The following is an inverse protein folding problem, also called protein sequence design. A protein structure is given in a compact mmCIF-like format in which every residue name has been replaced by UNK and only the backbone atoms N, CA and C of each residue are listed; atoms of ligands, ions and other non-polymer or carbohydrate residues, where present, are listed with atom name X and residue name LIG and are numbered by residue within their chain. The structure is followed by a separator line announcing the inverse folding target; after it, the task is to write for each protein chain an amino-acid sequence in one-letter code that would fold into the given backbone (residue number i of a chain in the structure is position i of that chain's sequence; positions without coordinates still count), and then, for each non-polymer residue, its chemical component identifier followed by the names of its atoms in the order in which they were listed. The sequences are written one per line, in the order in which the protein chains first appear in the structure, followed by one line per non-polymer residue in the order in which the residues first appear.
data_IF_327237088798
#
_entry.id   IF_327237088798
#
_cell.length_a   1.000
_cell.length_b   1.000
_cell.length_c   1.000
_cell.angle_alpha   90.00
_cell.angle_beta   90.00
_cell.angle_gamma   90.00
#
_symmetry.space_group_name_H-M   'P 1'
#
loop_
_entity.id
_entity.type
_entity.pdbx_description
1 polymer ?
#
# COMPACT_ATOMS: atom_id res chain seq x y z
N UNK A 1 -27.19 4.60 24.22
CA UNK A 1 -27.09 4.48 23.08
C UNK A 1 -25.84 5.07 22.45
N UNK A 2 -24.71 3.98 22.00
CA UNK A 2 -23.75 3.86 21.54
C UNK A 2 -23.37 4.46 20.64
N UNK A 3 -22.71 5.71 20.84
CA UNK A 3 -21.89 6.40 19.24
C UNK A 3 -20.83 6.13 19.11
N UNK A 4 -20.59 5.76 17.81
CA UNK A 4 -19.10 5.48 16.81
C UNK A 4 -19.02 6.36 16.47
N UNK A 5 -17.89 7.69 16.99
CA UNK A 5 -17.16 8.62 16.20
C UNK A 5 -15.77 7.86 15.21
N UNK A 6 -16.04 8.38 13.91
CA UNK A 6 -14.98 7.81 13.27
C UNK A 6 -14.57 9.31 12.78
N UNK A 7 -13.96 10.43 13.33
CA UNK A 7 -13.21 11.54 13.04
C UNK A 7 -12.23 11.86 11.65
N UNK A 8 -11.22 10.82 11.70
CA UNK A 8 -10.27 10.72 10.76
C UNK A 8 -10.96 10.31 9.30
N UNK A 9 -12.31 10.01 9.41
CA UNK A 9 -13.31 9.67 8.25
C UNK A 9 -13.39 11.04 7.18
N UNK A 10 -13.78 12.09 8.09
CA UNK A 10 -14.58 13.58 7.80
C UNK A 10 -13.22 13.55 6.53
N UNK A 11 -12.10 13.86 6.60
CA UNK A 11 -11.24 14.45 5.44
C UNK A 11 -11.01 13.17 4.17
N UNK A 12 -11.23 12.58 4.43
CA UNK A 12 -11.64 11.12 3.52
C UNK A 12 -12.95 11.15 2.54
N UNK A 13 -14.29 11.47 3.17
CA UNK A 13 -15.71 11.70 2.75
C UNK A 13 -15.79 12.98 2.40
N UNK A 14 -14.31 14.56 2.33
CA UNK A 14 -14.68 15.58 2.18
C UNK A 14 -13.63 16.10 0.75
N UNK A 15 -12.67 15.22 0.71
CA UNK A 15 -11.63 15.19 -0.47
C UNK A 15 -12.38 15.15 -1.65
N UNK A 16 -12.09 16.55 -2.18
CA UNK A 16 -12.57 16.58 -3.57
C UNK A 16 -11.50 15.55 -4.40
N UNK A 17 -12.33 14.97 -5.36
CA UNK A 17 -11.54 14.10 -5.92
C UNK A 17 -10.87 14.52 -7.49
N UNK A 18 -9.64 14.50 -7.15
CA UNK A 18 -8.52 15.54 -8.09
C UNK A 18 -8.72 14.22 -8.85
N UNK A 19 -9.49 14.78 -10.26
CA UNK A 19 -9.41 13.74 -11.16
C UNK A 19 -7.98 13.43 -11.49
N UNK A 20 -7.32 12.67 -11.60
CA UNK A 20 -5.82 11.84 -11.78
C UNK A 20 -6.44 11.52 -13.92
N UNK A 21 -5.42 12.55 -14.72
CA UNK A 21 -5.29 11.87 -15.73
C UNK A 21 -4.43 11.04 -16.32
N UNK A 22 -5.18 9.70 -16.58
CA UNK A 22 -4.18 8.51 -16.78
C UNK A 22 -3.74 7.79 -15.88
N UNK A 23 -2.85 6.64 -16.14
CA UNK A 23 -2.99 5.66 -14.92
C UNK A 23 -2.02 6.42 -13.71
N UNK A 24 -3.24 6.05 -12.70
CA UNK A 24 -2.52 6.68 -11.28
C UNK A 24 -1.58 6.24 -10.95
N UNK A 25 -1.02 4.72 -11.06
CA UNK A 25 0.27 4.30 -10.94
C UNK A 25 1.57 4.77 -11.39
N UNK A 26 1.17 5.39 -12.41
CA UNK A 26 2.37 6.30 -13.42
C UNK A 26 2.77 7.44 -12.78
N UNK A 27 1.48 8.51 -11.92
CA UNK A 27 1.29 10.03 -12.00
C UNK A 27 1.39 9.92 -10.44
N UNK A 28 1.23 9.03 -9.66
CA UNK A 28 1.21 9.53 -8.25
C UNK A 28 2.99 10.08 -8.12
N UNK A 29 3.31 8.27 -8.13
CA UNK A 29 4.79 8.36 -7.72
C UNK A 29 5.89 9.60 -8.11
N UNK A 30 5.22 10.68 -9.45
CA UNK A 30 5.62 11.36 -9.88
C UNK A 30 5.66 13.12 -9.06
N UNK A 31 4.39 12.74 -8.26
CA UNK A 31 4.29 13.93 -7.51
C UNK A 31 5.33 14.31 -6.63
N UNK A 32 5.35 15.43 -6.37
CA UNK A 32 6.32 16.16 -5.29
C UNK A 32 5.50 15.55 -4.01
N UNK A 33 6.38 15.02 -2.86
CA UNK A 33 6.45 14.60 -1.91
C UNK A 33 5.30 12.73 -1.53
N UNK A 34 6.79 11.94 -1.57
CA UNK A 34 6.09 10.65 -1.23
C UNK A 34 5.07 9.93 -0.10
N UNK A 35 5.02 10.88 1.07
CA UNK A 35 4.10 11.45 2.03
C UNK A 35 2.48 11.54 1.54
N UNK A 36 2.58 12.75 0.60
CA UNK A 36 1.41 13.33 -0.09
C UNK A 36 0.57 12.09 -1.36
N UNK A 37 1.73 11.68 -1.89
CA UNK A 37 1.30 10.28 -2.97
C UNK A 37 1.27 8.64 -2.14
N UNK A 38 1.43 9.16 -1.09
CA UNK A 38 1.05 7.76 0.04
C UNK A 38 2.14 6.72 -0.57
N UNK A 39 3.52 6.90 -1.33
CA UNK A 39 4.41 6.21 -1.19
C UNK A 39 5.55 6.17 0.30
N UNK A 40 5.73 4.51 0.48
CA UNK A 40 6.08 4.53 1.38
C UNK A 40 8.01 4.17 1.55
N UNK A 41 7.90 3.06 0.32
CA UNK A 41 8.99 2.61 0.41
C UNK A 41 9.82 2.35 -1.76
N UNK A 42 10.47 1.96 -2.26
CA UNK A 42 11.16 2.44 -3.15
C UNK A 42 12.09 1.64 -3.40
N UNK A 43 12.33 0.61 -4.59
CA UNK A 43 13.24 0.10 -4.62
C UNK A 43 13.58 0.27 -6.58
N UNK A 44 14.84 -0.05 -7.04
CA UNK A 44 15.34 -0.10 -8.53
C UNK A 44 14.17 0.18 -9.43
N UNK A 45 13.41 -0.61 -9.13
CA UNK A 45 12.14 -0.59 -10.66
C UNK A 45 10.87 -1.15 -9.48
N UNK A 46 10.60 -0.77 -9.25
CA UNK A 46 9.28 -1.01 -7.72
C UNK A 46 9.11 0.06 -6.85
N UNK A 47 7.67 0.12 -6.10
CA UNK A 47 7.50 1.02 -5.43
C UNK A 47 5.84 0.55 -4.46
N UNK A 48 5.98 1.16 -3.29
CA UNK A 48 4.39 0.45 -2.41
C UNK A 48 4.07 2.18 -2.01
N UNK A 49 2.79 1.60 -2.27
CA UNK A 49 1.85 2.68 -1.90
C UNK A 49 0.88 1.73 -0.99
N UNK A 50 0.62 2.64 -0.31
CA UNK A 50 -0.51 2.58 0.66
C UNK A 50 -1.98 3.26 -0.28
N UNK A 51 -3.27 1.72 -0.31
CA UNK A 51 -4.15 2.02 -0.60
C UNK A 51 -5.10 3.29 -0.18
N UNK A 52 -6.11 3.74 -1.30
CA UNK A 52 -7.06 5.13 -0.63
C UNK A 52 -7.99 4.50 -0.18
N UNK A 53 -8.47 3.16 -0.46
CA UNK A 53 -9.79 2.38 -0.07
C UNK A 53 -9.17 0.76 0.62
N UNK A 54 -7.76 1.17 1.95
CA UNK A 54 -7.82 0.16 2.43
C UNK A 54 -9.21 -0.74 3.33
N UNK A 55 -8.66 -2.18 2.69
CA UNK A 55 -9.08 -3.53 3.66
C UNK A 55 -9.45 -3.44 4.90
N UNK A 56 -8.00 -3.26 5.67
CA UNK A 56 -7.48 -2.66 7.08
C UNK A 56 -6.36 -1.85 6.94
N UNK A 57 -5.86 -1.65 8.24
CA UNK A 57 -4.69 -0.95 8.75
C UNK A 57 -3.37 -1.53 7.94
N UNK A 58 -2.53 -0.84 7.10
CA UNK A 58 -1.55 -0.99 6.74
C UNK A 58 -1.98 -1.69 5.05
N UNK A 59 -2.98 -1.79 4.72
CA UNK A 59 -2.97 -2.40 3.12
C UNK A 59 -2.66 -1.65 2.26
N UNK A 60 -1.28 -2.04 1.47
CA UNK A 60 0.17 -2.18 0.86
C UNK A 60 -0.29 -2.33 -0.08
N UNK A 61 0.09 -1.87 -1.73
CA UNK A 61 0.36 -2.53 -2.90
C UNK A 61 1.77 -2.57 -3.18
N UNK A 62 2.25 -3.02 -3.99
CA UNK A 62 3.66 -3.36 -4.30
C UNK A 62 3.61 -3.09 -6.18
N UNK A 63 3.90 -2.25 -6.27
CA UNK A 63 3.88 -1.71 -7.83
C UNK A 63 4.99 -1.71 -8.87
N UNK A 64 5.43 -2.06 -9.88
CA UNK A 64 6.08 -1.76 -10.75
C UNK A 64 6.51 -0.66 -11.18
N UNK A 65 7.34 0.04 -11.78
CA UNK A 65 7.61 1.50 -12.31
C UNK A 65 7.32 1.36 -13.69
N UNK A 66 7.57 0.03 -14.42
CA UNK A 66 6.65 -0.34 -15.81
C UNK A 66 4.88 -0.13 -15.59
N UNK A 67 4.38 0.63 -16.83
CA UNK A 67 3.16 0.40 -16.97
C UNK A 67 2.92 -1.00 -17.80
N UNK A 68 2.79 -2.11 -17.18
CA UNK A 68 2.22 -3.32 -17.10
C UNK A 68 1.37 -3.92 -16.32
N UNK A 69 0.37 -4.82 -17.28
CA UNK A 69 -1.14 -5.49 -16.58
C UNK A 69 -1.06 -6.48 -15.61
N UNK A 70 0.16 -7.53 -16.29
CA UNK A 70 0.29 -9.03 -16.29
C UNK A 70 1.61 -9.02 -15.09
N UNK A 71 2.00 -9.98 -14.96
CA UNK A 71 3.53 -10.20 -14.49
C UNK A 71 4.26 -11.24 -14.97
N UNK A 72 3.34 -11.84 -16.00
CA UNK A 72 3.82 -12.46 -17.31
C UNK A 72 4.74 -10.94 -18.89
N UNK A 73 4.56 -10.02 -18.37
CA UNK A 73 5.14 -8.83 -18.66
C UNK A 73 6.41 -7.88 -18.40
N UNK A 74 6.36 -8.74 -17.46
CA UNK A 74 8.23 -8.47 -16.09
C UNK A 74 9.40 -8.99 -16.90
N UNK A 75 10.32 -8.17 -17.23
CA UNK A 75 11.48 -8.59 -17.08
C UNK A 75 11.65 -9.34 -15.53
N UNK A 76 13.05 -10.47 -15.71
CA UNK A 76 13.64 -11.39 -14.89
C UNK A 76 13.97 -10.14 -13.70
N UNK A 77 14.88 -9.33 -13.91
CA UNK A 77 15.07 -8.33 -12.48
C UNK A 77 14.11 -7.42 -12.08
N UNK A 78 13.28 -6.88 -12.83
CA UNK A 78 11.74 -6.56 -12.31
C UNK A 78 11.27 -7.40 -11.60
N UNK A 79 11.33 -8.63 -12.09
CA UNK A 79 10.26 -9.34 -10.99
C UNK A 79 10.57 -9.82 -9.75
N UNK A 80 12.45 -10.37 -10.14
CA UNK A 80 12.48 -10.26 -8.78
C UNK A 80 12.94 -9.36 -7.68
N UNK A 81 13.27 -8.17 -8.77
CA UNK A 81 12.49 -6.65 -7.23
C UNK A 81 11.64 -6.04 -7.11
N UNK A 82 10.19 -7.23 -7.86
CA UNK A 82 8.99 -7.20 -7.19
C UNK A 82 8.91 -7.88 -6.34
N UNK A 83 9.25 -9.09 -5.90
CA UNK A 83 9.05 -10.06 -5.26
C UNK A 83 10.07 -10.28 -3.52
N UNK A 84 11.01 -9.28 -4.04
CA UNK A 84 11.80 -8.98 -2.43
C UNK A 84 11.35 -7.70 -2.10
N UNK A 85 10.89 -7.07 -2.86
CA UNK A 85 10.22 -5.46 -2.17
C UNK A 85 8.72 -6.16 -1.58
N UNK A 86 8.15 -6.71 -1.84
CA UNK A 86 6.84 -7.94 -1.34
C UNK A 86 7.33 -8.79 -0.30
N UNK A 87 8.40 -9.08 -0.04
CA UNK A 87 8.96 -9.86 1.46
C UNK A 87 9.33 -8.64 2.29
N UNK A 88 9.67 -7.52 1.55
CA UNK A 88 10.27 -6.26 2.55
C UNK A 88 8.77 -5.81 3.08
N UNK A 89 7.79 -5.69 2.53
CA UNK A 89 6.66 -5.01 2.70
C UNK A 89 6.22 -6.33 3.73
N UNK A 90 6.11 -7.02 3.99
CA UNK A 90 5.75 -8.45 4.89
C UNK A 90 6.57 -8.12 6.00
N UNK A 91 7.81 -7.97 5.88
CA UNK A 91 8.57 -7.81 7.36
C UNK A 91 8.38 -6.48 7.87
N UNK A 92 8.38 -5.58 7.23
CA UNK A 92 7.94 -4.39 7.61
C UNK A 92 6.45 -3.89 8.60
N UNK A 93 5.26 -4.75 7.59
CA UNK A 93 4.17 -5.04 8.50
C UNK A 93 4.69 -5.71 9.56
N UNK A 94 5.27 -6.46 9.50
CA UNK A 94 5.12 -7.44 11.06
C UNK A 94 6.64 -6.67 11.92
N UNK A 95 7.14 -6.01 11.93
CA UNK A 95 8.09 -5.35 12.57
C UNK A 95 7.03 -3.93 13.14
N UNK A 96 6.68 -3.28 12.49
CA UNK A 96 5.59 -1.96 13.22
C UNK A 96 4.14 -1.88 13.13
N UNK A 97 3.58 -2.88 12.60
CA UNK A 97 1.96 -3.04 12.32
C UNK A 97 1.48 -4.11 13.13
N UNK A 98 2.23 -5.16 13.04
CA UNK A 98 1.89 -6.10 14.05
C UNK A 98 0.80 -7.28 13.75
N UNK A 99 0.28 -7.58 12.55
CA UNK A 99 -0.57 -8.08 12.50
C UNK A 99 -0.93 -9.73 12.73
N UNK A 100 -1.81 -10.27 12.87
CA UNK A 100 -1.38 -11.64 13.39
C UNK A 100 -1.55 -12.43 11.68
N UNK A 101 -1.53 -11.84 10.90
CA UNK A 101 -2.01 -12.79 9.62
C UNK A 101 -1.68 -11.75 8.44
N UNK A 102 -1.21 -12.09 7.26
CA UNK A 102 -0.69 -11.14 5.85
C UNK A 102 -1.88 -12.23 5.02
N UNK A 103 -2.99 -11.49 4.02
CA UNK A 103 -2.94 -12.02 2.27
C UNK A 103 -2.38 -11.05 1.36
N UNK A 104 -2.00 -11.70 0.13
CA UNK A 104 -1.28 -11.36 -0.66
C UNK A 104 -1.92 -11.54 -1.95
N UNK A 105 -2.41 -10.58 -2.86
CA UNK A 105 -2.86 -11.07 -4.27
C UNK A 105 -2.77 -10.11 -5.12
N UNK A 106 -3.37 -10.58 -6.33
CA UNK A 106 -3.59 -9.60 -7.49
C UNK A 106 -4.80 -10.14 -8.25
N UNK A 107 -5.15 -9.24 -8.92
CA UNK A 107 -6.45 -9.10 -9.72
C UNK A 107 -5.88 -8.48 -11.27
N UNK A 108 -5.91 -10.33 -11.76
CA UNK A 108 -5.76 -9.97 -13.46
C UNK A 108 -6.52 -10.57 -14.29
N UNK A 109 -6.96 -9.58 -15.32
CA UNK A 109 -7.85 -9.47 -16.34
C UNK A 109 -9.07 -8.84 -15.90
N UNK A 110 -8.80 -7.21 -15.61
CA UNK A 110 -9.95 -6.20 -14.83
C UNK A 110 -10.99 -6.46 -14.91
N UNK A 111 -12.04 -6.02 -14.70
CA UNK A 111 -13.06 -6.38 -13.98
C UNK A 111 -13.68 -7.78 -13.54
N UNK A 112 -13.15 -8.77 -14.49
CA UNK A 112 -13.55 -9.80 -14.10
C UNK A 112 -12.74 -10.33 -12.90
N UNK A 113 -11.81 -9.92 -12.61
CA UNK A 113 -11.00 -10.50 -11.51
C UNK A 113 -11.39 -9.64 -10.30
N UNK A 114 -12.13 -8.43 -10.78
CA UNK A 114 -12.85 -7.47 -9.64
C UNK A 114 -11.03 -6.14 -9.45
N UNK A 115 -10.32 -6.29 -10.24
CA UNK A 115 -9.19 -5.31 -10.68
C UNK A 115 -10.20 -3.78 -11.50
N UNK A 116 -9.78 -2.73 -10.89
CA UNK A 116 -9.86 -1.57 -11.05
C UNK A 116 -9.34 -0.56 -12.06
N UNK A 117 -7.57 -1.16 -11.77
CA UNK A 117 -6.74 -0.03 -12.31
C UNK A 117 -5.85 -1.22 -13.27
N UNK A 118 -6.03 -1.31 -14.66
CA UNK A 118 -4.97 -1.56 -15.53
C UNK A 118 -3.45 -1.59 -15.48
N UNK A 119 -2.77 -1.74 -14.31
CA UNK A 119 -1.25 -1.79 -14.10
C UNK A 119 -1.07 -2.51 -13.21
N UNK A 120 -0.32 -3.79 -13.24
CA UNK A 120 0.00 -4.42 -11.94
C UNK A 120 0.30 -3.84 -10.93
N UNK A 121 -0.51 -4.59 -9.66
CA UNK A 121 -0.42 -3.92 -8.66
C UNK A 121 -0.62 -5.39 -7.45
N UNK A 122 0.42 -5.98 -6.82
CA UNK A 122 0.08 -6.85 -5.24
C UNK A 122 -0.03 -6.26 -4.66
N UNK A 123 -1.44 -6.64 -4.23
CA UNK A 123 -1.88 -6.19 -2.42
C UNK A 123 -0.98 -7.16 -1.65
N UNK A 124 -0.96 -6.29 -0.67
CA UNK A 124 -0.54 -6.91 1.04
C UNK A 124 -1.37 -5.96 2.00
N UNK A 125 -1.91 -7.18 2.83
CA UNK A 125 -3.45 -7.25 2.96
C UNK A 125 -3.02 -7.49 4.68
N UNK A 126 -2.78 -6.55 5.80
CA UNK A 126 -2.51 -7.14 6.81
C UNK A 126 -3.96 -7.66 8.03
N UNK A 127 -4.02 -8.69 8.66
CA UNK A 127 -5.49 -9.37 9.02
C UNK A 127 -5.41 -9.75 10.60
N UNK A 128 -6.27 -9.61 11.16
CA UNK A 128 -6.29 -9.85 13.11
C UNK A 128 -7.60 -10.93 13.03
N UNK A 129 -7.23 -11.50 14.19
CA UNK A 129 -8.29 -12.57 14.66
C UNK A 129 -9.18 -11.33 14.78
N UNK A 130 -10.77 -12.04 14.04
CA UNK A 130 -11.71 -11.44 14.10
C UNK A 130 -11.83 -9.91 13.98
N UNK A 131 -11.38 -9.45 12.71
CA UNK A 131 -11.07 -8.28 11.95
C UNK A 131 -12.70 -7.88 11.23
N UNK A 132 -12.99 -9.25 11.16
CA UNK A 132 -14.47 -9.15 10.39
C UNK A 132 -15.33 -9.90 11.71
N UNK A 133 -16.15 -8.34 11.54
CA UNK A 133 -17.56 -8.65 12.59
C UNK A 133 -18.49 -8.08 12.05
N UNK A 134 -19.77 -8.25 12.16
CA UNK A 134 -21.08 -8.34 11.73
C UNK A 134 -21.15 -6.77 10.72
N UNK A 135 -20.61 -5.92 11.18
CA UNK A 135 -21.08 -4.53 10.38
C UNK A 135 -20.49 -4.70 9.08
N UNK A 136 -19.55 -5.37 8.44
CA UNK A 136 -19.32 -5.41 6.71
C UNK A 136 -20.08 -6.42 6.09
N UNK A 137 -20.60 -7.75 6.85
CA UNK A 137 -21.64 -8.45 6.59
C UNK A 137 -22.82 -8.46 6.44
N UNK A 138 -23.56 -7.36 7.25
CA UNK A 138 -25.04 -7.23 7.27
C UNK A 138 -25.33 -5.37 6.62
N UNK A 139 -24.33 -4.77 6.75
CA UNK A 139 -24.25 -3.24 6.83
C UNK A 139 -23.62 -2.78 5.47
N UNK A 140 -22.91 -3.61 5.05
CA UNK A 140 -21.95 -3.62 4.15
C UNK A 140 -20.90 -2.14 4.28
N UNK A 141 -20.41 -2.29 5.45
CA UNK A 141 -19.81 -0.83 5.81
C UNK A 141 -18.69 -1.03 7.11
N UNK A 142 -17.43 -1.14 6.57
CA UNK A 142 -15.95 -1.76 7.14
C UNK A 142 -15.77 -0.97 8.10
N UNK A 143 -15.40 -0.63 9.33
CA UNK A 143 -14.89 0.10 10.69
C UNK A 143 -13.33 0.00 10.27
N UNK A 144 -12.51 1.17 9.91
CA UNK A 144 -11.49 0.50 9.58
C UNK A 144 -10.68 1.86 11.13
N UNK A 145 -9.90 0.93 12.27
CA UNK A 145 -9.56 1.43 13.24
C UNK A 145 -8.32 2.75 13.41
N UNK A 146 -8.02 2.39 12.61
CA UNK A 146 -6.25 3.56 12.41
C UNK A 146 -6.55 4.61 11.33
N UNK A 147 -6.43 5.58 11.01
CA UNK A 147 -6.08 6.51 10.05
C UNK A 147 -4.91 6.54 9.28
N UNK A 148 -5.07 6.62 7.81
CA UNK A 148 -4.07 6.35 6.85
C UNK A 148 -2.55 6.99 7.42
N UNK A 149 -2.54 7.66 7.69
CA UNK A 149 -1.43 8.72 8.13
C UNK A 149 -0.47 8.40 9.02
N UNK A 150 -1.20 7.65 10.55
CA UNK A 150 -0.34 6.89 11.05
C UNK A 150 -0.13 5.53 10.79
N UNK A 151 -0.78 4.63 10.13
CA UNK A 151 -0.52 3.53 9.48
C UNK A 151 0.41 3.68 8.84
N UNK A 152 1.12 5.01 7.95
CA UNK A 152 2.17 5.69 7.04
C UNK A 152 3.41 5.33 7.69
N UNK A 153 3.62 6.38 8.97
CA UNK A 153 4.25 6.39 9.72
C UNK A 153 4.69 4.84 10.50
N UNK A 154 3.80 4.10 10.56
CA UNK A 154 4.12 2.93 11.41
C UNK A 154 4.97 1.88 10.01
N UNK A 155 4.46 2.05 9.21
CA UNK A 155 4.90 0.89 7.73
C UNK A 155 6.19 1.66 7.13
N UNK A 156 6.81 2.65 7.24
CA UNK A 156 7.71 3.58 7.20
C UNK A 156 8.69 3.45 8.05
N UNK A 157 8.80 3.05 9.29
CA UNK A 157 9.47 2.76 10.40
C UNK A 157 9.98 1.52 9.99
N UNK A 158 9.02 0.59 9.72
CA UNK A 158 8.98 -0.97 9.24
C UNK A 158 9.82 -1.21 8.23
N UNK A 159 10.12 -0.47 7.21
CA UNK A 159 11.07 -0.51 6.43
C UNK A 159 12.54 0.17 6.42
N UNK A 160 12.29 1.19 7.57
CA UNK A 160 13.54 2.16 7.60
C UNK A 160 14.57 1.16 8.39
N UNK A 161 13.92 0.12 8.75
CA UNK A 161 14.67 -1.18 10.09
C UNK A 161 14.73 -1.80 8.93
N UNK A 162 14.83 -2.41 7.63
CA UNK A 162 15.33 -3.52 6.91
C UNK A 162 16.98 -3.12 6.36
N UNK A 163 17.06 -4.17 6.42
CA UNK A 163 18.90 -4.79 5.92
C UNK A 163 19.59 -3.94 4.88
N UNK A 164 18.36 -4.01 3.34
CA UNK A 164 17.99 -3.91 2.09
C UNK A 164 17.81 -2.05 2.28
N UNK A 165 17.73 -1.47 3.37
CA UNK A 165 17.71 0.30 2.98
C UNK A 165 18.85 0.55 2.79
N UNK A 166 18.93 1.43 1.48
CA UNK A 166 20.02 2.28 1.40
C UNK A 166 19.82 3.72 1.50
N UNK A 167 18.85 4.04 1.81
CA UNK A 167 18.16 5.49 2.63
C UNK A 167 16.61 5.36 3.04
N UNK A 168 16.95 5.94 4.51
CA UNK A 168 15.95 5.42 5.41
C UNK A 168 14.32 6.22 5.05
N UNK A 169 15.40 7.52 4.56
CA UNK A 169 14.62 8.54 3.92
C UNK A 169 13.74 9.20 5.62
N UNK A 170 13.05 10.23 5.27
CA UNK A 170 12.26 10.92 6.21
C UNK A 170 10.69 11.36 6.10
N UNK A 171 10.57 10.26 6.97
CA UNK A 171 8.93 10.60 6.90
C UNK A 171 8.15 11.75 7.32
N UNK A 172 8.70 12.82 8.31
CA UNK A 172 7.89 13.84 8.17
C UNK A 172 7.81 14.67 7.13
N UNK A 173 9.46 14.74 6.94
CA UNK A 173 9.75 15.09 5.54
C UNK A 173 9.29 14.67 4.35
N UNK A 174 8.65 13.76 4.08
CA UNK A 174 7.78 13.39 2.94
C UNK A 174 8.69 12.25 2.24
N UNK A 175 9.89 12.32 2.43
CA UNK A 175 10.50 10.81 1.87
C UNK A 175 9.96 9.39 2.11
N UNK A 176 10.30 9.01 0.93
CA UNK A 176 10.32 7.39 1.16
C UNK A 176 11.03 6.41 1.36
N UNK A 177 11.08 5.67 1.87
CA UNK A 177 12.60 4.54 2.47
C UNK A 177 12.64 4.30 0.94
N UNK A 178 14.66 4.46 0.57
CA UNK A 178 14.97 3.33 -0.53
C UNK A 178 15.49 2.05 0.16
N UNK A 179 15.40 1.16 -0.73
CA UNK A 179 15.45 -0.30 -1.07
C UNK A 179 16.51 -0.61 -2.07
N UNK A 180 17.68 -1.29 -1.97
CA UNK A 180 18.75 -2.27 -3.00
C UNK A 180 18.70 -3.35 -2.67
N UNK A 181 18.29 -3.74 -4.00
CA UNK A 181 18.59 -5.39 -3.55
C UNK A 181 19.60 -5.82 -4.75
N UNK A 182 20.19 -5.38 -5.48
CA UNK A 182 21.09 -5.88 -5.96
C UNK A 182 20.61 -6.42 -7.44
N UNK A 183 19.57 -6.00 -8.30
CA UNK A 183 19.15 -6.61 -9.39
C UNK A 183 18.68 -5.95 -10.47
#
# INVERSE_FOLDING_TARGET
MDRIFAPWRIEWVERDADPIDGCPFCVLPEREGAREARVVARSERNYVLLNNAPYNPGHAMVIPDAHVEDPTGLDDATLLDHAKLKAATLAALRRDVNPDGVNTGQNLGGDAAGGSIDHLHTHVVPRWSGDTNFMPVTGATKVIVEAIDRTYDHLHAGFAADDAVVDPGDAEAGEAVELDFGV
#
